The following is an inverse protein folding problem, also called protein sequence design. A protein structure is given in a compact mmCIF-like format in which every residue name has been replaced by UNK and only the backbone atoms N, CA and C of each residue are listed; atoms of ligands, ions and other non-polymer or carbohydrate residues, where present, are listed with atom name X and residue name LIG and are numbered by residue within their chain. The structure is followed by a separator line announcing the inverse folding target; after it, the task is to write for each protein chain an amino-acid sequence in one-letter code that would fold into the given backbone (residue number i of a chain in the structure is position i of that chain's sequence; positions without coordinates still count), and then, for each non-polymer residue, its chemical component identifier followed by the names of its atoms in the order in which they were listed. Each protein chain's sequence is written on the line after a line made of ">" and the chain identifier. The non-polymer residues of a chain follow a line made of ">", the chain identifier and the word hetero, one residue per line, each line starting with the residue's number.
data_IF_256059140303
#
_entry.id   IF_256059140303
#
_cell.length_a   1.000
_cell.length_b   1.000
_cell.length_c   1.000
_cell.angle_alpha   90.00
_cell.angle_beta   90.00
_cell.angle_gamma   90.00
#
_symmetry.space_group_name_H-M   'P 1'
#
loop_
_entity.id
_entity.type
_entity.pdbx_description
1 polymer ?
#
# COMPACT_ATOMS: atom_id res chain seq x y z
N UNK A 1 2.38 14.49 17.14
CA UNK A 1 1.45 13.09 17.09
C UNK A 1 2.84 12.80 15.78
N UNK A 2 3.16 11.48 15.61
CA UNK A 2 4.58 11.22 14.81
C UNK A 2 3.65 10.54 13.63
N UNK A 3 3.57 11.21 12.36
CA UNK A 3 2.92 10.82 11.43
C UNK A 3 3.54 10.39 10.23
N UNK A 4 5.00 10.57 10.35
CA UNK A 4 5.93 10.31 8.96
C UNK A 4 6.46 9.40 8.48
N UNK A 5 6.06 8.40 8.84
CA UNK A 5 7.27 6.97 9.09
C UNK A 5 6.29 6.19 8.79
N UNK A 6 5.20 5.63 9.56
CA UNK A 6 4.43 4.36 10.27
C UNK A 6 3.78 3.96 8.78
N UNK A 7 3.26 4.76 7.59
CA UNK A 7 2.41 4.84 6.66
C UNK A 7 3.17 4.04 5.74
N UNK A 8 4.95 4.50 5.23
CA UNK A 8 5.92 4.23 4.80
C UNK A 8 6.02 2.92 4.99
N UNK A 9 6.35 2.53 6.14
CA UNK A 9 6.57 1.52 6.72
C UNK A 9 5.78 0.04 6.57
N UNK A 10 4.71 0.34 6.91
CA UNK A 10 3.51 -0.18 6.46
C UNK A 10 3.59 -0.77 5.58
N UNK A 11 3.34 -0.36 4.11
CA UNK A 11 3.61 -0.29 2.65
C UNK A 11 4.80 -1.31 2.42
N UNK A 12 6.09 -1.37 3.10
CA UNK A 12 7.20 -1.93 2.47
C UNK A 12 6.87 -3.01 3.31
N UNK A 13 6.32 -3.04 4.49
CA UNK A 13 6.06 -4.32 5.17
C UNK A 13 5.35 -5.20 4.32
N UNK A 14 4.04 -5.00 3.48
CA UNK A 14 3.62 -5.39 2.38
C UNK A 14 4.07 -5.78 1.18
N UNK A 15 4.59 -5.10 0.70
CA UNK A 15 5.54 -5.47 -0.06
C UNK A 15 6.48 -6.47 0.25
N UNK A 16 7.55 -6.38 1.41
CA UNK A 16 8.18 -7.67 1.92
C UNK A 16 7.17 -9.18 1.79
N UNK A 17 6.37 -9.08 2.08
CA UNK A 17 5.55 -10.27 2.88
C UNK A 17 4.75 -10.80 1.07
N UNK A 18 4.33 -9.74 0.06
CA UNK A 18 3.85 -10.37 -0.98
C UNK A 18 5.12 -10.98 -1.54
N UNK A 19 6.25 -10.74 -1.89
CA UNK A 19 7.69 -10.77 -1.89
C UNK A 19 8.06 -12.03 -1.53
N UNK A 20 7.74 -12.83 -0.19
CA UNK A 20 8.07 -14.01 0.02
C UNK A 20 6.63 -15.14 -0.29
N UNK A 21 5.79 -14.81 -0.25
CA UNK A 21 4.22 -15.56 -0.37
C UNK A 21 4.99 -15.63 -2.17
N UNK A 22 5.03 -14.61 -3.05
CA UNK A 22 5.68 -14.88 -4.92
C UNK A 22 6.61 -15.90 -4.63
N UNK A 23 7.51 -15.80 -3.80
CA UNK A 23 8.84 -17.06 -3.82
C UNK A 23 8.54 -18.13 -3.45
N UNK A 24 7.52 -18.01 -2.25
CA UNK A 24 7.13 -19.80 -2.13
C UNK A 24 6.39 -20.42 -2.92
N UNK A 25 5.21 -19.49 -3.76
CA UNK A 25 4.40 -20.04 -4.74
C UNK A 25 5.53 -20.89 -5.58
N UNK A 26 6.02 -19.99 -6.31
CA UNK A 26 6.81 -20.49 -7.15
C UNK A 26 7.86 -21.68 -6.86
N UNK A 27 8.16 -21.74 -5.91
CA UNK A 27 8.87 -22.64 -5.42
C UNK A 27 7.85 -24.03 -5.22
N UNK A 28 7.00 -24.02 -4.68
CA UNK A 28 5.78 -24.85 -5.36
C UNK A 28 5.31 -24.88 -6.39
N UNK A 29 5.93 -24.86 -7.80
CA UNK A 29 5.67 -24.98 -8.90
C UNK A 29 4.17 -24.10 -9.29
N UNK A 30 3.58 -23.49 -8.44
CA UNK A 30 2.47 -22.74 -8.58
C UNK A 30 2.39 -21.31 -8.90
N UNK A 31 3.19 -21.41 -10.29
CA UNK A 31 3.57 -20.06 -10.81
C UNK A 31 2.69 -18.74 -11.49
N UNK A 32 1.65 -19.63 -12.03
CA UNK A 32 0.18 -18.83 -12.05
C UNK A 32 -0.21 -17.63 -10.78
N UNK A 33 -0.42 -18.30 -9.52
CA UNK A 33 -0.71 -17.93 -8.53
C UNK A 33 -0.20 -17.11 -8.09
N UNK A 34 1.31 -17.22 -8.13
CA UNK A 34 2.53 -16.29 -7.70
C UNK A 34 2.69 -15.15 -8.54
N UNK A 35 2.35 -15.30 -10.09
CA UNK A 35 1.82 -13.57 -10.58
C UNK A 35 0.16 -13.01 -10.12
N UNK A 36 -0.07 -13.72 -10.02
CA UNK A 36 -1.88 -13.13 -9.35
C UNK A 36 -1.41 -12.23 -7.95
N UNK A 37 -0.83 -13.22 -7.03
CA UNK A 37 -0.53 -12.35 -5.54
C UNK A 37 0.60 -11.50 -5.90
N UNK A 38 1.42 -11.56 -6.84
CA UNK A 38 2.46 -10.11 -7.24
C UNK A 38 1.38 -8.89 -7.66
N UNK A 39 0.07 -9.35 -8.63
CA UNK A 39 -0.82 -8.17 -9.14
C UNK A 39 -1.61 -7.66 -8.29
N UNK A 40 -2.03 -8.08 -7.20
CA UNK A 40 -2.92 -8.29 -6.09
C UNK A 40 -2.15 -7.16 -5.23
N UNK A 41 -0.94 -7.88 -4.58
CA UNK A 41 -0.29 -7.01 -3.54
C UNK A 41 -0.09 -4.92 -4.51
N UNK A 42 0.43 -5.81 -5.44
CA UNK A 42 0.53 -3.91 -5.91
C UNK A 42 -0.41 -3.07 -6.13
N UNK A 43 -1.62 -4.02 -6.91
CA UNK A 43 -3.22 -3.34 -6.28
C UNK A 43 -3.49 -3.35 -4.80
N UNK A 44 -3.29 -3.75 -3.69
CA UNK A 44 -3.50 -3.21 -2.53
C UNK A 44 -2.18 -2.25 -1.86
N UNK A 45 -1.30 -1.96 -2.98
CA UNK A 45 -0.70 -0.94 -2.19
C UNK A 45 -0.90 0.32 -3.10
N UNK A 46 -0.78 0.04 -4.51
CA UNK A 46 -2.15 1.46 -4.72
C UNK A 46 -2.81 2.06 -4.48
N UNK A 47 -3.98 1.08 -3.57
CA UNK A 47 -4.96 1.73 -3.21
C UNK A 47 -4.77 2.10 -1.55
N UNK A 48 -3.72 1.96 -0.97
CA UNK A 48 -3.10 2.26 0.13
C UNK A 48 -2.61 4.00 -0.03
N UNK A 49 -1.68 4.18 -1.34
CA UNK A 49 -1.37 5.54 -1.36
C UNK A 49 -2.11 6.14 -2.12
N UNK A 50 -3.49 5.89 -2.68
CA UNK A 50 -4.82 6.66 -3.24
C UNK A 50 -5.33 7.08 -1.78
N UNK A 51 -5.44 6.46 -0.85
CA UNK A 51 -6.32 6.79 0.63
C UNK A 51 -5.39 7.57 1.26
N UNK A 52 -4.26 7.62 1.41
CA UNK A 52 -3.27 8.73 1.83
C UNK A 52 -3.54 9.95 1.06
N UNK A 53 -3.40 10.10 -0.53
CA UNK A 53 -3.56 10.97 -1.45
C UNK A 53 -5.40 11.63 -0.99
N UNK A 54 -5.84 11.20 -0.61
CA UNK A 54 -7.55 11.40 -0.24
C UNK A 54 -7.38 12.42 1.55
N UNK A 55 -6.53 11.45 2.18
CA UNK A 55 -6.22 12.57 3.66
C UNK A 55 -6.03 13.37 3.38
N UNK A 56 -4.71 13.52 2.58
CA UNK A 56 -3.58 14.65 2.08
C UNK A 56 -4.28 15.77 1.40
N UNK A 57 -5.93 15.22 0.32
CA UNK A 57 -6.80 16.34 0.20
C UNK A 57 -7.75 17.19 0.90
N UNK A 58 -8.14 15.79 2.29
CA UNK A 58 -9.27 16.55 2.94
C UNK A 58 -8.80 17.14 4.00
N UNK A 59 -7.31 16.85 4.20
CA UNK A 59 -6.27 17.88 4.58
C UNK A 59 -6.41 19.54 4.71
N UNK A 60 -5.83 19.82 3.06
CA UNK A 60 -5.91 20.63 2.29
C UNK A 60 -7.41 21.32 2.57
N UNK A 61 -8.22 20.60 2.55
CA UNK A 61 -9.98 21.35 2.26
C UNK A 61 -10.44 21.58 3.66
N UNK A 62 -10.39 20.48 4.61
CA UNK A 62 -10.13 21.30 5.74
C UNK A 62 -9.29 22.80 6.64
N UNK A 63 -8.04 23.35 6.25
CA UNK A 63 -7.46 24.14 6.62
C UNK A 63 -8.34 25.25 6.26
N UNK A 64 -8.53 25.00 4.10
CA UNK A 64 -8.81 26.37 3.34
C UNK A 64 -10.58 26.61 3.64
N UNK A 65 -11.15 25.59 4.44
CA UNK A 65 -12.50 25.67 4.68
C UNK A 65 -13.22 26.33 6.16
N UNK A 66 -11.81 26.30 6.61
CA UNK A 66 -12.04 27.12 8.22
C UNK A 66 -11.81 28.36 8.23
N UNK A 67 -11.68 29.31 7.38
CA UNK A 67 -10.92 30.29 7.23
C UNK A 67 -11.87 31.46 6.87
N UNK A 68 -12.82 31.33 6.93
CA UNK A 68 -14.34 32.05 7.48
C UNK A 68 -15.32 32.16 8.03
#
# INVERSE_FOLDING_TARGET
>A
MPYHLDSVFQIAGIGIIVAMIHTVLKQMGKEDFAHWVTLFGFGVVLFMVAMLIQDLFQTIKNVFLFRT
#
